data_IF_793326170184
#
_entry.id   IF_793326170184
#
_cell.length_a   1.000
_cell.length_b   1.000
_cell.length_c   1.000
_cell.angle_alpha   90.00
_cell.angle_beta   90.00
_cell.angle_gamma   90.00
#
_symmetry.space_group_name_H-M   'P 1'
#
loop_
_entity.id
_entity.type
_entity.pdbx_description
1 polymer ?
#
# COMPACT_ATOMS: atom_id res chain seq x y z
N UNK A 1 7.57 -8.51 -7.49
CA UNK A 1 6.97 -7.50 -7.04
C UNK A 1 5.68 -8.19 -6.51
N UNK A 2 4.81 -8.83 -6.85
CA UNK A 2 3.25 -9.10 -6.63
C UNK A 2 3.00 -10.55 -6.16
N UNK A 3 4.42 -11.29 -6.62
CA UNK A 3 4.74 -12.92 -5.55
C UNK A 3 5.27 -12.84 -4.40
N UNK A 4 5.44 -12.29 -3.68
CA UNK A 4 6.39 -11.69 -2.36
C UNK A 4 7.55 -12.84 -2.73
N UNK A 5 8.38 -13.08 -3.75
CA UNK A 5 9.70 -13.34 -4.09
C UNK A 5 10.57 -12.12 -4.63
N UNK A 6 10.24 -11.12 -4.10
CA UNK A 6 11.40 -9.91 -4.65
C UNK A 6 12.08 -9.98 -3.75
N UNK A 7 12.68 -10.45 -2.54
CA UNK A 7 14.13 -10.14 -1.27
C UNK A 7 14.08 -8.72 -1.07
N UNK A 8 12.59 -7.91 -1.28
CA UNK A 8 12.88 -6.99 -0.69
C UNK A 8 12.48 -6.38 0.47
N UNK A 9 13.27 -5.39 1.24
CA UNK A 9 12.67 -5.36 2.84
C UNK A 9 11.72 -4.67 3.10
N UNK A 10 11.28 -4.56 4.25
CA UNK A 10 9.80 -4.56 4.88
C UNK A 10 9.74 -3.20 5.35
N UNK A 11 9.16 -1.86 5.06
CA UNK A 11 8.53 -0.70 5.85
C UNK A 11 7.32 -0.71 7.00
N UNK A 12 6.96 -1.68 6.98
CA UNK A 12 5.24 -2.20 7.97
C UNK A 12 5.98 -2.30 9.64
N UNK A 13 7.04 -3.21 9.52
CA UNK A 13 7.85 -2.65 11.26
C UNK A 13 8.36 -1.60 11.97
N UNK A 14 8.48 -0.21 10.48
CA UNK A 14 8.94 0.93 11.12
C UNK A 14 8.13 1.81 10.99
N UNK A 15 7.35 1.48 10.47
CA UNK A 15 6.07 2.45 10.44
C UNK A 15 5.63 2.67 12.03
N UNK A 16 5.50 3.74 12.73
CA UNK A 16 4.82 4.20 14.01
C UNK A 16 2.94 3.98 13.51
N UNK A 17 2.11 3.02 14.39
CA UNK A 17 0.75 3.32 14.61
C UNK A 17 0.13 4.52 14.67
N UNK A 18 0.42 5.91 13.82
CA UNK A 18 0.08 6.95 13.67
C UNK A 18 -0.81 7.05 12.61
N UNK A 19 -2.76 7.15 12.67
CA UNK A 19 -3.73 7.54 11.57
C UNK A 19 -3.49 8.72 11.20
N UNK A 20 -2.77 9.63 12.16
CA UNK A 20 -3.13 10.93 10.94
C UNK A 20 -1.60 11.15 10.24
N UNK A 21 -0.92 10.28 10.39
CA UNK A 21 0.61 10.50 8.97
C UNK A 21 0.08 9.57 7.63
N UNK A 22 0.75 11.08 6.57
CA UNK A 22 0.36 10.31 5.57
C UNK A 22 1.48 10.54 4.47
N UNK A 23 1.98 9.16 4.30
CA UNK A 23 3.12 8.70 3.45
C UNK A 23 3.16 8.81 2.17
N UNK A 24 3.88 9.55 1.28
CA UNK A 24 4.45 8.96 -0.06
C UNK A 24 4.59 7.43 -0.42
N UNK A 25 4.39 7.02 -1.42
CA UNK A 25 4.60 5.52 -1.83
C UNK A 25 6.75 5.51 -1.85
N UNK A 26 6.92 7.08 -1.82
CA UNK A 26 8.34 7.05 -1.67
C UNK A 26 9.18 7.23 -0.50
N UNK A 27 8.23 7.64 -0.08
CA UNK A 27 8.80 7.89 1.79
C UNK A 27 8.84 5.91 2.45
N UNK A 28 7.68 5.46 1.75
CA UNK A 28 7.37 4.16 2.74
C UNK A 28 8.71 2.91 1.91
N UNK A 29 9.38 2.93 0.52
CA UNK A 29 9.99 2.36 0.06
C UNK A 29 11.39 2.72 0.80
N UNK A 30 11.33 4.42 0.78
CA UNK A 30 12.90 4.83 1.47
C UNK A 30 13.00 4.11 3.02
N UNK A 31 11.63 4.00 3.85
CA UNK A 31 11.37 3.38 5.39
C UNK A 31 12.03 1.91 5.05
N UNK A 32 11.63 0.96 4.20
CA UNK A 32 11.96 0.01 3.78
C UNK A 32 13.12 -0.75 4.28
N UNK A 33 14.17 0.52 3.04
CA UNK A 33 15.29 0.35 2.83
C UNK A 33 16.60 1.12 4.18
N UNK A 34 15.80 1.77 4.95
CA UNK A 34 16.58 2.00 6.22
C UNK A 34 17.07 0.45 6.94
N UNK A 35 16.44 -0.37 6.41
CA UNK A 35 16.69 -2.16 7.30
C UNK A 35 17.93 -2.86 6.82
N UNK A 36 18.03 -2.52 5.79
CA UNK A 36 19.02 -3.22 4.90
C UNK A 36 19.23 -4.52 5.05
N UNK A 37 17.73 -5.19 5.06
CA UNK A 37 17.41 -6.51 5.38
C UNK A 37 17.01 -7.35 3.56
N UNK A 38 17.98 -6.29 2.81
CA UNK A 38 17.44 -6.93 1.34
C UNK A 38 17.97 -8.58 1.04
N UNK A 39 17.32 -9.27 0.46
CA UNK A 39 17.98 -10.79 -0.22
C UNK A 39 17.85 -10.58 -1.10
N UNK A 40 18.63 -11.59 -2.09
CA UNK A 40 18.37 -11.50 -3.63
C UNK A 40 17.03 -12.41 -4.08
N UNK A 41 16.68 -11.82 -5.30
CA UNK A 41 15.23 -12.07 -5.85
C UNK A 41 15.21 -13.53 -6.02
N UNK A 42 13.93 -13.99 -6.07
CA UNK A 42 13.57 -15.85 -6.72
C UNK A 42 13.95 -16.45 -5.12
N UNK A 43 14.13 -16.11 -4.17
CA UNK A 43 13.89 -16.81 -2.76
C UNK A 43 12.47 -17.41 -2.56
N UNK A 44 12.45 -18.05 -1.33
CA UNK A 44 10.86 -18.18 -1.09
C UNK A 44 10.30 -17.06 -0.65
N UNK A 45 9.24 -17.20 -1.17
CA UNK A 45 7.52 -16.40 -0.42
C UNK A 45 8.10 -15.92 0.99
N UNK A 46 8.05 -14.55 0.78
CA UNK A 46 8.17 -14.08 1.89
C UNK A 46 7.11 -12.55 2.24
N UNK A 47 6.31 -12.77 2.96
CA UNK A 47 5.38 -11.82 2.64
C UNK A 47 5.79 -10.48 2.41
N UNK A 48 5.47 -9.88 1.82
CA UNK A 48 6.20 -7.92 1.54
C UNK A 48 5.00 -6.86 0.76
N UNK A 49 4.95 -6.40 1.45
CA UNK A 49 4.21 -4.97 1.19
C UNK A 49 4.67 -3.76 0.49
N UNK A 50 6.14 -3.80 0.67
CA UNK A 50 6.77 -2.75 -0.43
C UNK A 50 7.06 -3.16 -2.16
N UNK A 51 6.88 -4.52 -2.18
CA UNK A 51 6.70 -5.10 -3.17
C UNK A 51 5.63 -4.46 -4.02
N UNK A 52 4.04 -4.54 -3.28
CA UNK A 52 3.50 -4.18 -3.69
C UNK A 52 2.93 -2.50 -3.50
N UNK A 53 3.68 -1.89 -2.83
CA UNK A 53 3.69 -0.16 -3.08
C UNK A 53 4.63 0.05 -4.64
N UNK A 54 5.62 -0.72 -4.60
CA UNK A 54 6.80 -0.49 -6.10
C UNK A 54 5.23 -0.62 -7.29
N UNK A 55 5.17 -1.88 -7.00
CA UNK A 55 3.69 -2.02 -8.35
C UNK A 55 2.73 -1.20 -8.56
N UNK A 56 2.21 -0.17 -7.07
CA UNK A 56 1.45 0.79 -7.91
C UNK A 56 2.24 1.61 -8.60
N UNK A 57 3.51 2.28 -7.88
CA UNK A 57 3.90 3.40 -8.42
C UNK A 57 4.36 3.08 -9.78
N UNK A 58 4.31 1.38 -10.61
CA UNK A 58 5.00 1.11 -11.54
C UNK A 58 3.61 1.95 -12.56
N UNK A 59 2.21 1.12 -11.87
CA UNK A 59 0.98 1.31 -12.79
C UNK A 59 0.85 3.03 -13.07
N UNK A 60 1.06 4.50 -11.86
CA UNK A 60 1.32 4.98 -11.40
C UNK A 60 1.88 5.94 -13.38
N UNK A 61 3.67 5.19 -13.05
CA UNK A 61 4.70 5.44 -13.95
C UNK A 61 4.34 5.05 -15.21
N UNK A 62 3.53 3.85 -15.58
CA UNK A 62 3.35 3.47 -17.47
C UNK A 62 1.56 3.80 -17.34
N UNK A 63 0.64 4.39 -16.53
CA UNK A 63 -0.60 4.90 -17.11
C UNK A 63 -0.66 6.10 -17.07
N UNK A 64 0.22 6.97 -16.14
CA UNK A 64 -0.28 8.74 -16.36
C UNK A 64 -0.92 9.04 -15.33
N UNK A 65 -1.55 8.31 -14.20
CA UNK A 65 -2.54 8.36 -13.81
C UNK A 65 -2.70 7.73 -12.18
N UNK A 66 -3.43 9.12 -10.80
CA UNK A 66 -2.54 8.34 -9.65
C UNK A 66 -3.73 6.32 -9.83
N UNK A 67 -2.90 5.94 -8.74
CA UNK A 67 -3.65 4.51 -8.48
C UNK A 67 -4.69 4.13 -8.39
N UNK A 68 -5.27 5.17 -7.46
CA UNK A 68 -6.80 5.49 -7.23
C UNK A 68 -7.19 5.15 -8.41
N UNK A 69 -7.14 6.16 -9.57
CA UNK A 69 -7.47 6.58 -10.61
C UNK A 69 -7.77 5.57 -11.63
N UNK A 70 -6.68 4.74 -12.06
CA UNK A 70 -6.64 3.49 -12.92
C UNK A 70 -7.72 2.84 -12.42
N UNK A 71 -7.39 2.00 -10.78
CA UNK A 71 -8.26 1.13 -10.59
C UNK A 71 -9.85 1.03 -10.44
N UNK A 72 -9.90 3.00 -10.26
CA UNK A 72 -11.61 3.33 -10.94
C UNK A 72 -11.76 3.20 -12.29
N UNK A 73 -11.29 3.27 -12.90
CA UNK A 73 -11.75 3.43 -14.49
C UNK A 73 -11.32 1.78 -14.87
N UNK A 74 -10.29 0.80 -14.82
CA UNK A 74 -10.26 -0.25 -14.83
C UNK A 74 -10.92 -1.51 -14.64
N UNK A 75 -11.27 -1.00 -13.00
CA UNK A 75 -12.08 -2.17 -12.00
C UNK A 75 -13.50 -1.49 -11.70
N UNK A 76 -13.35 -0.64 -11.06
CA UNK A 76 -14.68 -0.63 -9.83
C UNK A 76 -16.04 0.39 -11.26
N UNK A 77 -15.61 1.02 -12.10
CA UNK A 77 -16.60 1.42 -13.31
C UNK A 77 -17.11 0.51 -14.00
N UNK A 78 -16.50 -0.31 -14.73
CA UNK A 78 -17.09 -1.63 -14.97
C UNK A 78 -17.99 -2.31 -14.34
N UNK A 79 -17.56 -2.68 -13.13
CA UNK A 79 -18.08 -3.31 -11.97
C UNK A 79 -19.47 -2.65 -11.39
N UNK A 80 -19.25 -1.52 -12.05
CA UNK A 80 -20.39 -0.78 -11.17
C UNK A 80 -20.09 -0.60 -9.60
N UNK A 81 -18.81 -0.78 -9.13
CA UNK A 81 -18.94 -0.79 -8.13
C UNK A 81 -18.67 0.56 -7.09
N UNK A 82 -19.61 1.59 -6.97
CA UNK A 82 -19.93 2.78 -6.59
C UNK A 82 -19.49 3.11 -5.05
N UNK A 83 -19.74 2.31 -4.05
CA UNK A 83 -19.12 2.54 -2.71
C UNK A 83 -17.60 1.65 -2.45
N UNK A 84 -16.68 1.67 -2.98
CA UNK A 84 -15.46 1.29 -3.08
C UNK A 84 -14.55 2.82 -3.51
N UNK A 85 -13.41 3.02 -2.72
CA UNK A 85 -12.85 4.22 -3.17
C UNK A 85 -10.90 3.51 -2.30
N UNK A 86 -10.21 4.25 -3.05
CA UNK A 86 -8.39 4.03 -2.62
C UNK A 86 -8.72 5.12 -1.64
N UNK A 87 -8.32 5.16 -0.29
CA UNK A 87 -8.32 6.46 0.13
C UNK A 87 -6.64 6.84 -0.01
N UNK A 88 -6.11 6.34 -0.23
CA UNK A 88 -4.45 7.24 -0.61
C UNK A 88 -4.52 7.77 -1.74
N UNK A 89 -5.50 8.33 -2.41
CA UNK A 89 -5.16 8.71 -3.36
C UNK A 89 -6.66 9.44 -4.06
N UNK A 90 -7.82 8.95 -3.52
CA UNK A 90 -9.41 9.42 -3.13
C UNK A 90 -10.16 9.48 -1.80
N UNK A 91 -10.97 10.99 -2.23
CA UNK A 91 -11.88 10.83 -0.82
C UNK A 91 -13.03 9.84 -0.88
N UNK A 92 -13.44 9.74 0.39
CA UNK A 92 -14.31 8.87 0.80
C UNK A 92 -15.14 9.40 1.49
N UNK A 93 -16.27 8.96 1.85
CA UNK A 93 -17.45 9.47 2.73
C UNK A 93 -17.06 8.64 4.27
N UNK A 94 -16.54 9.04 4.77
CA UNK A 94 -15.83 8.67 5.91
C UNK A 94 -16.77 9.13 6.89
N UNK A 95 -18.13 9.56 7.17
CA UNK A 95 -19.50 9.62 7.65
C UNK A 95 -19.81 8.13 7.34
N UNK A 96 -19.72 7.99 6.77
CA UNK A 96 -20.36 5.85 6.01
C UNK A 96 -19.39 4.69 6.66
N UNK A 97 -18.59 5.61 7.36
CA UNK A 97 -17.60 4.38 7.60
C UNK A 97 -17.83 3.96 9.40
N UNK A 98 -18.26 2.40 9.46
CA UNK A 98 -18.03 1.88 10.84
C UNK A 98 -16.92 2.35 11.67
N UNK A 99 -16.49 2.45 13.15
CA UNK A 99 -15.50 2.65 14.13
C UNK A 99 -14.74 1.60 14.03
N UNK A 100 -13.44 1.47 14.15
CA UNK A 100 -12.63 0.67 14.25
C UNK A 100 -11.90 1.00 15.04
N UNK A 101 -11.53 -0.32 15.94
CA UNK A 101 -11.34 -0.18 17.55
C UNK A 101 -9.84 -1.08 17.78
N UNK A 102 -9.02 -0.81 17.64
CA UNK A 102 -7.75 -1.52 18.30
C UNK A 102 -7.76 -1.65 19.93
N UNK A 103 -7.11 -2.69 20.02
CA UNK A 103 -7.17 -3.25 21.41
C UNK A 103 -5.53 -3.74 21.56
N UNK A 104 -4.50 -2.53 22.32
CA UNK A 104 -3.35 -2.94 22.38
C UNK A 104 -3.50 -3.48 23.71
N UNK A 105 -3.17 -4.80 23.65
CA UNK A 105 -3.02 -5.20 24.70
C UNK A 105 -1.91 -4.78 25.86
N UNK A 106 -1.86 -4.81 26.99
CA UNK A 106 -0.58 -4.10 28.05
C UNK A 106 0.23 -4.62 28.00
N UNK A 107 1.77 -4.51 27.66
CA UNK A 107 2.85 -4.83 27.56
C UNK A 107 3.06 -6.25 28.90
#
# INVERSE_FOLDING_TARGET
>A
LINHRSGLPEFEYYIPMDPSRQWTPQQLVDIAFVSDKQKAPGGPAVYNNTGYVLAGMVIEAVSGQSLGGYVRSAVLHPLGLTNTWSPATEAFPEKSMVRGYYHRPPP
#
